data_IF_086399245333
#
_entry.id   IF_086399245333
#
_cell.length_a   1.000
_cell.length_b   1.000
_cell.length_c   1.000
_cell.angle_alpha   90.00
_cell.angle_beta   90.00
_cell.angle_gamma   90.00
#
_symmetry.space_group_name_H-M   'P 1'
#
loop_
_entity.id
_entity.type
_entity.pdbx_description
1 polymer ?
#
# COMPACT_ATOMS: atom_id res chain seq x y z
N UNK A 1 -18.38 5.74 16.47
CA UNK A 1 -16.58 5.97 16.52
C UNK A 1 -16.29 5.10 16.18
N UNK A 2 -15.11 5.96 15.52
CA UNK A 2 -13.91 5.55 14.53
C UNK A 2 -13.29 4.26 14.67
N UNK A 3 -13.55 2.84 14.23
CA UNK A 3 -12.56 1.62 14.37
C UNK A 3 -11.99 1.53 12.91
N UNK A 4 -10.63 1.13 13.37
CA UNK A 4 -9.81 0.43 12.10
C UNK A 4 -9.42 -0.91 12.21
N UNK A 5 -10.47 -1.66 11.30
CA UNK A 5 -10.04 -3.06 11.22
C UNK A 5 -8.42 -3.27 10.68
N UNK A 6 -7.63 -3.73 11.28
CA UNK A 6 -6.21 -3.87 11.14
C UNK A 6 -5.90 -4.76 10.41
N UNK A 7 -5.39 -5.75 9.43
CA UNK A 7 -4.59 -7.08 9.23
C UNK A 7 -3.61 -6.51 9.23
N UNK A 8 -2.60 -7.69 9.89
CA UNK A 8 -0.74 -7.38 9.83
C UNK A 8 -0.57 -7.66 8.35
N UNK A 9 0.66 -6.96 7.99
CA UNK A 9 1.11 -6.86 6.58
C UNK A 9 0.13 -6.62 5.36
N UNK A 10 -0.62 -5.62 5.59
CA UNK A 10 -1.63 -5.40 4.62
C UNK A 10 -2.19 -3.50 4.38
N UNK A 11 -2.33 -3.37 3.37
CA UNK A 11 -2.63 -1.95 2.92
C UNK A 11 -3.50 -1.02 3.96
N UNK A 12 -3.96 -1.99 4.79
CA UNK A 12 -4.49 -0.98 6.28
C UNK A 12 -3.81 0.10 6.76
N UNK A 13 -2.39 -0.16 6.35
CA UNK A 13 -1.26 0.53 6.77
C UNK A 13 -1.25 2.02 6.65
N UNK A 14 -1.91 2.35 5.11
CA UNK A 14 -1.98 3.37 4.75
C UNK A 14 -3.10 4.36 5.67
N UNK A 15 -4.35 3.66 5.92
CA UNK A 15 -5.21 4.45 6.67
C UNK A 15 -4.88 4.44 7.95
N UNK A 16 -4.13 3.55 9.16
CA UNK A 16 -3.42 3.96 10.21
C UNK A 16 -2.32 5.34 9.89
N UNK A 17 -1.82 5.60 8.55
CA UNK A 17 -0.80 6.55 8.86
C UNK A 17 -1.73 7.97 8.21
N UNK A 18 -2.73 8.07 7.99
CA UNK A 18 -3.78 9.07 7.17
C UNK A 18 -4.25 9.39 8.76
N UNK A 19 -4.76 8.34 9.15
CA UNK A 19 -5.23 8.59 10.75
C UNK A 19 -3.95 9.58 12.02
N UNK A 20 -3.31 9.22 11.76
CA UNK A 20 -2.11 9.69 12.59
C UNK A 20 -1.51 11.21 12.13
N UNK A 21 -2.04 11.18 11.21
CA UNK A 21 -1.88 12.59 10.07
C UNK A 21 -2.04 13.44 10.62
N UNK A 22 -3.96 13.06 10.83
CA UNK A 22 -5.29 14.12 11.03
C UNK A 22 -5.61 14.31 12.43
N UNK A 23 -4.67 13.42 13.08
CA UNK A 23 -4.47 13.49 14.72
C UNK A 23 -5.99 12.92 15.22
N UNK A 24 -6.72 11.87 14.23
CA UNK A 24 -7.77 11.64 14.05
C UNK A 24 -8.37 10.79 15.59
N UNK A 25 -8.68 10.52 16.83
CA UNK A 25 -8.72 9.57 17.62
C UNK A 25 -9.64 7.92 17.16
N UNK A 26 -9.28 6.86 17.16
CA UNK A 26 -9.95 5.95 16.78
C UNK A 26 -9.10 4.77 17.64
N UNK A 27 -10.75 3.78 17.42
CA UNK A 27 -9.84 2.51 17.92
C UNK A 27 -9.27 1.35 16.99
N UNK A 28 -8.31 0.48 17.51
CA UNK A 28 -7.35 -0.09 16.49
C UNK A 28 -8.02 -1.83 17.10
N UNK A 29 -8.35 -2.46 15.88
CA UNK A 29 -8.66 -3.55 16.18
C UNK A 29 -7.54 -4.41 15.39
N UNK A 30 -6.90 -5.11 15.82
CA UNK A 30 -5.66 -6.02 15.13
C UNK A 30 -5.89 -7.25 14.96
N UNK A 31 -5.85 -7.82 13.87
CA UNK A 31 -6.03 -9.37 13.24
C UNK A 31 -5.04 -10.04 12.78
N UNK A 32 -4.62 -11.10 13.17
CA UNK A 32 -2.90 -11.75 12.97
C UNK A 32 -3.53 -12.58 11.48
N UNK A 33 -2.53 -12.73 10.99
CA UNK A 33 -3.01 -14.15 9.58
C UNK A 33 -2.59 -15.40 10.04
N UNK A 34 -3.61 -16.08 9.59
CA UNK A 34 -3.49 -17.91 9.69
C UNK A 34 -2.07 -17.83 9.24
N UNK A 35 -1.41 -18.97 10.43
CA UNK A 35 0.12 -19.14 10.68
C UNK A 35 0.36 -19.97 9.15
N UNK A 36 -0.86 -20.88 8.79
CA UNK A 36 -0.08 -21.83 7.87
C UNK A 36 -1.08 -21.05 6.41
N UNK A 37 -2.25 -20.82 6.43
CA UNK A 37 -2.94 -20.35 5.31
C UNK A 37 -2.34 -18.93 4.64
N UNK A 38 -1.17 -18.01 5.64
CA UNK A 38 -1.45 -16.50 5.79
C UNK A 38 -2.37 -15.92 5.30
N UNK A 39 -3.97 -16.01 5.44
CA UNK A 39 -4.76 -15.49 4.52
C UNK A 39 -5.27 -14.98 6.09
N UNK A 40 -6.48 -14.07 5.71
CA UNK A 40 -7.23 -13.33 6.93
C UNK A 40 -8.21 -14.04 7.48
N UNK A 41 -8.19 -13.54 8.99
CA UNK A 41 -9.04 -15.06 10.23
C UNK A 41 -10.62 -14.36 9.40
N UNK A 42 -11.30 -15.59 9.80
CA UNK A 42 -12.52 -15.57 9.74
C UNK A 42 -13.41 -14.39 10.10
N UNK A 43 -12.73 -13.87 11.37
CA UNK A 43 -13.62 -12.53 12.24
C UNK A 43 -13.33 -11.49 10.95
N UNK A 44 -12.81 -11.07 9.80
CA UNK A 44 -12.82 -10.08 9.26
C UNK A 44 -14.33 -10.52 8.48
N UNK A 45 -14.79 -11.67 8.24
CA UNK A 45 -15.89 -11.88 7.40
C UNK A 45 -16.77 -11.06 8.33
N UNK A 46 -17.11 -11.24 9.54
CA UNK A 46 -18.02 -10.78 10.13
C UNK A 46 -17.87 -9.22 10.26
N UNK A 47 -17.05 -8.60 10.19
CA UNK A 47 -16.92 -7.15 10.00
C UNK A 47 -17.49 -7.25 7.99
N UNK A 48 -17.30 -7.12 7.24
CA UNK A 48 -17.34 -7.03 5.99
C UNK A 48 -17.43 -8.27 5.34
N UNK A 49 -18.42 -8.72 4.31
CA UNK A 49 -17.99 -9.83 3.74
C UNK A 49 -17.14 -10.60 2.90
N UNK A 50 -16.54 -9.16 2.28
CA UNK A 50 -14.81 -9.60 1.56
C UNK A 50 -14.06 -10.36 2.41
N UNK A 51 -14.17 -10.19 3.62
CA UNK A 51 -12.78 -10.34 4.63
C UNK A 51 -11.82 -9.97 3.99
N UNK A 52 -11.41 -8.98 4.00
CA UNK A 52 -10.70 -8.35 3.66
C UNK A 52 -10.15 -6.77 4.43
N UNK A 53 -9.35 -6.16 4.48
CA UNK A 53 -8.69 -5.33 5.08
C UNK A 53 -7.70 -4.54 4.42
N UNK A 54 -7.64 -2.69 4.48
CA UNK A 54 -8.42 -2.51 5.38
C UNK A 54 -9.87 -2.40 5.41
N UNK A 55 -10.74 -2.48 6.98
CA UNK A 55 -12.04 -2.10 7.05
C UNK A 55 -12.19 -1.45 8.37
N UNK A 56 -13.04 -0.09 7.88
CA UNK A 56 -13.36 0.85 8.88
C UNK A 56 -14.74 0.75 9.18
N UNK A 57 -15.21 0.70 10.44
CA UNK A 57 -16.24 1.25 10.99
C UNK A 57 -16.50 2.43 11.70
N UNK A 58 -17.73 3.06 11.42
CA UNK A 58 -17.81 4.37 12.10
C UNK A 58 -19.35 4.70 12.27
N UNK A 59 -19.49 4.21 13.54
CA UNK A 59 -20.90 4.27 14.31
C UNK A 59 -21.84 2.83 12.91
N UNK A 60 -22.18 3.64 11.93
CA UNK A 60 -23.39 2.71 11.08
C UNK A 60 -23.18 2.58 10.20
N UNK A 61 -21.43 2.89 9.35
CA UNK A 61 -21.05 2.76 8.89
C UNK A 61 -19.50 1.73 8.63
N UNK A 62 -20.25 0.93 7.25
CA UNK A 62 -18.68 0.17 7.30
C UNK A 62 -18.22 0.20 6.13
N UNK A 63 -16.76 0.57 5.68
CA UNK A 63 -16.53 1.50 4.83
C UNK A 63 -15.55 0.24 4.40
N UNK A 64 -15.42 -0.73 2.87
CA UNK A 64 -14.15 -1.29 2.88
C UNK A 64 -13.58 -0.53 1.26
N UNK A 65 -12.59 -1.02 1.15
CA UNK A 65 -11.75 -0.73 -0.40
C UNK A 65 -10.66 0.56 0.33
N UNK A 66 -9.29 0.91 0.38
CA UNK A 66 -8.19 1.43 1.22
C UNK A 66 -8.63 3.04 0.35
N UNK A 67 -8.93 2.88 -0.79
CA UNK A 67 -9.18 3.98 -1.58
C UNK A 67 -10.36 4.76 -1.13
N UNK A 68 -11.35 4.25 -1.24
CA UNK A 68 -13.21 4.69 -0.96
C UNK A 68 -12.54 5.62 0.78
N UNK A 69 -11.79 4.61 1.72
CA UNK A 69 -11.59 4.40 2.79
C UNK A 69 -11.26 6.23 3.05
N UNK A 70 -9.96 5.72 2.41
CA UNK A 70 -8.93 7.13 2.22
C UNK A 70 -9.41 8.81 1.99
N UNK A 71 -10.61 8.08 0.54
CA UNK A 71 -11.35 9.35 0.38
C UNK A 71 -12.28 10.30 1.65
N UNK A 72 -13.36 9.10 1.66
CA UNK A 72 -14.05 9.22 3.52
C UNK A 72 -13.61 10.07 4.30
N UNK A 73 -12.46 9.27 4.81
CA UNK A 73 -11.78 9.97 6.29
C UNK A 73 -10.74 11.48 5.35
N UNK A 74 -10.22 11.86 4.68
CA UNK A 74 -10.25 12.85 3.97
C UNK A 74 -11.13 13.92 3.90
N UNK A 75 -12.51 13.52 3.42
CA UNK A 75 -13.40 14.34 2.91
C UNK A 75 -14.26 14.85 4.57
N UNK A 76 -14.19 13.68 5.38
CA UNK A 76 -14.54 13.58 6.91
C UNK A 76 -13.68 15.04 7.70
N UNK A 77 -13.04 14.78 7.44
CA UNK A 77 -11.65 15.58 8.70
C UNK A 77 -10.71 16.26 8.41
N UNK A 78 -10.29 15.90 6.78
CA UNK A 78 -9.07 17.07 6.52
C UNK A 78 -9.80 18.53 6.39
N UNK A 79 -10.89 18.81 6.62
CA UNK A 79 -11.34 20.38 6.89
C UNK A 79 -11.05 20.80 8.09
N UNK A 80 -10.86 19.78 8.98
CA UNK A 80 -10.49 20.23 10.42
C UNK A 80 -8.66 20.30 11.12
N UNK A 81 -8.42 20.16 9.64
CA UNK A 81 -6.77 20.26 9.72
C UNK A 81 -6.16 22.19 8.88
N UNK A 82 -5.06 22.37 9.55
CA UNK A 82 -4.80 23.70 9.18
C UNK A 82 -3.18 23.20 7.96
N UNK A 83 -2.69 24.24 7.57
CA UNK A 83 -0.80 23.72 7.46
C UNK A 83 -0.93 22.75 5.96
N UNK A 84 -0.05 22.27 6.06
CA UNK A 84 0.04 20.85 5.16
C UNK A 84 -1.37 20.44 4.64
N UNK A 85 -1.53 19.65 5.39
CA UNK A 85 -2.99 18.86 5.45
C UNK A 85 -4.23 19.55 4.74
N UNK A 86 -4.26 20.90 4.37
CA UNK A 86 -5.44 21.76 4.08
C UNK A 86 -5.54 21.42 2.77
N UNK A 87 -4.50 21.00 1.96
CA UNK A 87 -4.13 20.23 0.53
C UNK A 87 -4.22 18.76 0.55
N UNK A 88 -4.82 18.12 1.52
CA UNK A 88 -4.70 16.48 1.58
C UNK A 88 -6.09 16.38 0.30
N UNK A 89 -7.04 16.92 0.14
CA UNK A 89 -7.62 16.83 -1.25
C UNK A 89 -7.44 18.23 -2.21
N UNK A 90 -6.89 17.80 -3.41
CA UNK A 90 -6.64 18.98 -4.19
C UNK A 90 -7.80 19.36 -5.07
N UNK A 91 -7.88 20.97 -4.89
CA UNK A 91 -9.15 21.38 -5.67
C UNK A 91 -9.69 21.31 -6.54
N UNK A 92 -10.82 20.23 -6.87
CA UNK A 92 -11.10 20.26 -8.45
C UNK A 92 -11.20 20.79 -9.18
N UNK A 93 -10.68 20.60 -10.51
CA UNK A 93 -10.38 21.01 -11.96
C UNK A 93 -8.76 21.40 -12.01
N UNK A 94 -7.98 21.29 -10.46
CA UNK A 94 -6.98 21.59 -10.47
C UNK A 94 -5.86 20.68 -11.43
N UNK A 95 -4.54 20.57 -11.83
CA UNK A 95 -3.44 20.03 -12.16
C UNK A 95 -3.05 18.78 -11.37
N UNK A 96 -2.96 19.25 -9.83
CA UNK A 96 -2.98 18.26 -8.93
C UNK A 96 -4.11 17.50 -8.29
N UNK A 97 -5.42 17.78 -8.59
CA UNK A 97 -6.77 16.85 -8.51
C UNK A 97 -6.35 16.20 -9.39
N UNK A 98 -6.54 15.81 -11.05
CA UNK A 98 -6.00 15.36 -11.87
C UNK A 98 -4.89 14.14 -11.17
N UNK A 99 -3.81 14.53 -11.00
CA UNK A 99 -2.89 13.72 -10.44
C UNK A 99 -3.08 12.95 -9.14
N UNK A 100 -3.96 13.13 -8.74
CA UNK A 100 -4.31 12.77 -6.97
C UNK A 100 -4.95 11.75 -7.28
N UNK A 101 -5.94 11.94 -8.24
CA UNK A 101 -6.74 10.95 -9.14
C UNK A 101 -6.28 9.74 -9.75
N UNK A 102 -5.42 10.26 -10.46
CA UNK A 102 -4.48 9.17 -11.36
C UNK A 102 -3.91 8.35 -10.11
N UNK A 103 -2.96 8.30 -9.40
CA UNK A 103 -2.35 7.51 -8.84
C UNK A 103 -3.35 7.14 -7.76
N UNK A 104 -4.04 7.34 -7.05
CA UNK A 104 -5.53 6.93 -6.88
C UNK A 104 -5.75 5.46 -7.14
N UNK A 105 -6.03 6.03 -8.53
CA UNK A 105 -5.88 4.53 -9.52
C UNK A 105 -5.14 3.49 -9.70
N UNK A 106 -4.51 4.16 -10.02
CA UNK A 106 -2.76 3.46 -10.40
C UNK A 106 -2.62 2.52 -9.61
N UNK A 107 -2.17 3.07 -8.02
CA UNK A 107 -2.15 2.30 -7.00
C UNK A 107 -2.50 0.94 -7.14
N UNK A 108 -3.53 0.36 -7.17
CA UNK A 108 -4.69 -0.75 -7.31
C UNK A 108 -4.30 -1.37 -8.76
N UNK A 109 -4.91 -0.09 -9.52
CA UNK A 109 -5.56 -0.80 -11.14
C UNK A 109 -4.37 -1.45 -11.65
N UNK A 110 -3.34 -0.38 -11.45
CA UNK A 110 -1.85 -1.02 -12.43
C UNK A 110 -1.15 -1.58 -11.51
N UNK A 111 -0.18 -0.95 -10.81
CA UNK A 111 0.76 -1.52 -9.94
C UNK A 111 0.72 -2.53 -8.95
N UNK A 112 -0.12 -2.56 -8.42
CA UNK A 112 -0.76 -3.60 -7.33
C UNK A 112 -0.36 -4.75 -7.99
N UNK A 113 -1.18 -5.12 -9.15
CA UNK A 113 -1.61 -6.20 -10.06
C UNK A 113 -0.26 -6.87 -10.52
N UNK A 114 0.87 -6.04 -10.92
CA UNK A 114 2.02 -6.63 -11.29
C UNK A 114 2.83 -7.07 -9.95
N UNK A 115 3.23 -6.41 -9.06
CA UNK A 115 3.79 -6.77 -7.81
C UNK A 115 2.81 -8.07 -6.92
N UNK A 116 1.13 -8.01 -7.27
CA UNK A 116 1.08 -9.18 -6.63
C UNK A 116 1.18 -10.59 -7.03
N UNK A 117 1.14 -10.46 -8.92
CA UNK A 117 1.76 -11.55 -9.59
C UNK A 117 3.18 -12.27 -9.47
N UNK A 118 4.04 -11.14 -9.29
CA UNK A 118 5.49 -11.08 -8.89
C UNK A 118 5.67 -12.05 -7.57
N UNK A 119 5.10 -11.18 -6.71
CA UNK A 119 5.01 -12.35 -5.18
C UNK A 119 4.04 -13.83 -5.78
N UNK A 120 3.04 -13.63 -6.02
CA UNK A 120 2.71 -15.38 -6.51
C UNK A 120 4.13 -16.38 -7.20
N UNK A 121 4.37 -15.73 -8.28
CA UNK A 121 5.55 -16.22 -8.81
C UNK A 121 6.73 -16.67 -7.81
N UNK A 122 7.14 -15.63 -7.16
CA UNK A 122 8.21 -15.88 -6.59
C UNK A 122 7.54 -17.34 -5.22
N UNK A 123 6.40 -17.21 -4.59
CA UNK A 123 5.95 -17.88 -3.78
C UNK A 123 5.86 -19.68 -4.30
N UNK A 124 5.25 -19.61 -5.48
CA UNK A 124 5.19 -21.01 -5.72
C UNK A 124 5.88 -22.18 -5.89
N UNK A 125 7.40 -21.43 -5.92
CA UNK A 125 8.52 -22.61 -5.84
C UNK A 125 8.81 -23.32 -4.95
N UNK A 126 7.79 -22.41 -3.60
CA UNK A 126 8.39 -22.89 -2.31
C UNK A 126 7.29 -23.45 -1.90
N UNK A 127 6.34 -23.22 -2.47
CA UNK A 127 5.23 -25.00 -1.63
C UNK A 127 5.34 -26.06 -1.84
N UNK A 128 4.72 -26.67 -0.94
CA UNK A 128 5.40 -27.80 -0.91
C UNK A 128 4.78 -28.76 -2.32
N UNK A 129 5.52 -29.52 -2.87
CA UNK A 129 5.17 -30.63 -3.88
C UNK A 129 6.57 -31.51 -4.10
N UNK A 130 5.85 -32.59 -4.75
CA UNK A 130 7.40 -33.55 -5.29
C UNK A 130 8.59 -32.73 -5.65
N UNK A 131 9.46 -33.57 -5.21
CA UNK A 131 11.16 -32.89 -5.67
C UNK A 131 11.30 -33.02 -6.82
N UNK A 132 10.87 -33.70 -7.61
CA UNK A 132 11.18 -33.78 -9.01
C UNK A 132 10.27 -32.78 -9.75
N UNK A 133 9.44 -32.30 -9.27
CA UNK A 133 8.58 -30.87 -9.78
C UNK A 133 8.92 -29.96 -9.78
N UNK A 134 9.55 -29.81 -8.52
CA UNK A 134 10.13 -28.00 -8.04
C UNK A 134 10.89 -27.38 -8.99
N UNK A 135 12.01 -27.79 -9.66
CA UNK A 135 12.65 -27.64 -10.61
C UNK A 135 11.94 -26.78 -11.84
N UNK A 136 11.15 -28.06 -12.59
CA UNK A 136 10.30 -27.70 -13.62
C UNK A 136 9.22 -26.10 -12.65
N UNK A 137 8.75 -26.16 -11.91
CA UNK A 137 8.16 -25.05 -11.11
C UNK A 137 9.03 -23.81 -10.77
N UNK A 138 10.12 -23.89 -10.84
CA UNK A 138 10.90 -23.25 -10.68
C UNK A 138 11.47 -22.25 -12.04
N UNK A 139 11.79 -23.29 -12.55
CA UNK A 139 12.26 -22.73 -14.44
C UNK A 139 10.97 -21.81 -14.88
N UNK A 140 9.72 -22.90 -14.70
CA UNK A 140 8.13 -21.76 -15.58
C UNK A 140 8.31 -20.73 -15.06
N UNK A 141 8.06 -20.33 -13.56
CA UNK A 141 8.02 -19.12 -12.53
C UNK A 141 9.32 -18.06 -12.98
N UNK A 142 9.97 -18.70 -13.28
CA UNK A 142 11.53 -17.75 -13.68
C UNK A 142 11.05 -17.56 -15.00
N UNK A 143 10.70 -18.24 -16.07
CA UNK A 143 10.52 -17.72 -17.45
C UNK A 143 9.48 -16.36 -17.67
N UNK A 144 7.80 -17.13 -16.85
CA UNK A 144 7.39 -16.04 -16.61
C UNK A 144 7.44 -14.70 -16.09
N UNK A 145 8.08 -14.44 -14.85
CA UNK A 145 9.00 -13.46 -14.16
C UNK A 145 9.63 -12.68 -15.31
N UNK A 146 10.72 -13.23 -15.43
CA UNK A 146 11.66 -12.19 -16.78
C UNK A 146 10.79 -11.94 -18.06
N UNK A 147 9.99 -12.47 -18.63
CA UNK A 147 9.78 -12.29 -20.01
C UNK A 147 8.62 -11.60 -19.34
N UNK A 148 7.33 -11.52 -18.36
CA UNK A 148 6.21 -10.74 -18.52
C UNK A 148 6.10 -9.61 -17.16
N UNK A 149 6.82 -10.20 -16.21
CA UNK A 149 6.36 -9.58 -14.86
C UNK A 149 7.32 -8.54 -14.70
N UNK A 150 8.61 -9.16 -14.57
CA UNK A 150 9.76 -7.61 -14.50
C UNK A 150 9.95 -6.48 -15.46
N UNK A 151 9.44 -7.00 -16.40
CA UNK A 151 9.09 -5.70 -17.90
C UNK A 151 8.29 -5.03 -17.19
N UNK A 152 7.32 -5.23 -16.87
CA UNK A 152 6.01 -4.20 -16.42
C UNK A 152 6.41 -3.92 -14.77
N UNK A 153 7.11 -4.49 -13.99
CA UNK A 153 7.87 -3.91 -13.10
C UNK A 153 8.71 -2.73 -13.23
N UNK A 154 9.49 -3.71 -13.84
CA UNK A 154 10.51 -2.15 -14.32
C UNK A 154 10.02 -1.07 -14.88
N UNK A 155 8.90 -1.21 -15.84
CA UNK A 155 8.47 0.51 -16.81
C UNK A 155 7.75 1.08 -15.35
N UNK A 156 6.92 0.12 -14.73
CA UNK A 156 6.18 1.21 -13.66
C UNK A 156 7.04 1.59 -12.72
N UNK A 157 8.18 0.94 -12.13
CA UNK A 157 9.40 1.80 -11.02
C UNK A 157 10.02 2.74 -12.24
N UNK A 158 10.51 2.97 -13.31
CA UNK A 158 10.89 3.72 -13.71
C UNK A 158 9.85 5.06 -14.55
N UNK A 159 8.41 4.85 -14.43
CA UNK A 159 7.41 5.94 -14.26
C UNK A 159 7.48 6.56 -13.45
N UNK A 160 7.16 6.26 -12.08
CA UNK A 160 7.44 6.80 -10.84
C UNK A 160 8.40 7.63 -10.39
N UNK A 161 9.81 6.85 -10.81
CA UNK A 161 11.00 7.49 -10.40
C UNK A 161 11.33 8.96 -11.22
N UNK A 162 10.72 8.61 -12.82
CA UNK A 162 10.47 9.80 -13.78
C UNK A 162 9.58 11.39 -13.12
N UNK A 163 8.45 10.87 -12.77
CA UNK A 163 7.42 11.57 -11.80
C UNK A 163 7.91 12.53 -10.86
N UNK A 164 8.93 11.65 -9.58
CA UNK A 164 9.08 12.46 -8.47
C UNK A 164 10.40 12.45 -8.85
N UNK A 165 10.96 12.79 -10.12
CA UNK A 165 12.20 14.03 -10.20
C UNK A 165 11.64 14.78 -10.33
N UNK A 166 10.89 15.71 -10.43
CA UNK A 166 9.44 16.83 -11.08
C UNK A 166 8.80 17.05 -10.10
N UNK A 167 8.18 16.16 -9.24
CA UNK A 167 7.14 16.47 -7.89
C UNK A 167 7.96 15.77 -6.85
N UNK A 168 7.78 16.58 -5.53
CA UNK A 168 7.71 16.70 -4.45
C UNK A 168 7.00 15.33 -3.64
N UNK A 169 5.58 15.04 -4.12
CA UNK A 169 4.66 13.82 -3.60
C UNK A 169 4.11 13.69 -5.02
N UNK A 170 3.52 12.77 -4.62
CA UNK A 170 2.60 12.71 -6.48
C UNK A 170 1.69 13.24 -6.91
N UNK A 171 0.93 13.84 -5.70
CA UNK A 171 0.03 14.93 -6.95
C UNK A 171 0.60 16.45 -7.01
N UNK A 172 1.61 16.50 -6.52
CA UNK A 172 2.68 17.81 -6.69
C UNK A 172 3.71 18.40 -5.33
N UNK A 173 3.98 19.17 -5.08
CA UNK A 173 4.44 20.08 -4.02
C UNK A 173 4.00 19.79 -2.63
N UNK A 174 2.54 19.09 -2.34
CA UNK A 174 2.08 19.16 -0.99
C UNK A 174 2.03 17.23 -1.26
N UNK A 175 1.85 16.63 0.41
CA UNK A 175 1.22 15.68 0.62
C UNK A 175 -0.40 15.53 -0.07
N UNK A 176 -0.52 14.75 -0.08
CA UNK A 176 -2.07 13.91 -0.64
C UNK A 176 -2.28 13.05 -0.34
N UNK A 177 -3.91 12.66 -0.45
CA UNK A 177 -4.80 11.17 -0.34
C UNK A 177 -3.59 10.17 -1.31
N UNK A 178 -3.00 10.62 -2.40
CA UNK A 178 -2.32 9.79 -3.46
C UNK A 178 -1.53 9.03 -2.90
N UNK A 179 -0.74 9.90 -1.79
CA UNK A 179 0.92 9.36 -1.23
C UNK A 179 0.12 8.20 -0.27
N UNK A 180 -1.20 8.68 0.49
CA UNK A 180 -1.29 7.46 1.31
C UNK A 180 -1.46 6.03 0.43
N UNK A 181 -2.01 6.45 -0.59
CA UNK A 181 -2.48 5.06 -1.42
C UNK A 181 -1.60 4.58 -2.29
N UNK A 182 -0.19 5.21 -2.10
CA UNK A 182 0.74 4.99 -2.93
C UNK A 182 1.80 4.08 -2.19
N UNK A 183 1.87 4.90 -0.69
CA UNK A 183 3.27 4.64 0.54
C UNK A 183 2.99 2.65 0.40
N UNK A 184 1.78 2.02 0.57
CA UNK A 184 1.91 0.52 0.00
C UNK A 184 2.77 -0.51 -0.61
N UNK A 185 2.48 0.38 -1.77
CA UNK A 185 2.93 -0.28 -3.08
C UNK A 185 4.09 0.48 -3.65
N UNK A 186 4.59 1.81 -3.38
CA UNK A 186 6.20 2.20 -3.70
C UNK A 186 6.72 1.14 -2.52
N UNK A 187 6.52 0.71 -1.25
CA UNK A 187 7.24 -0.06 -0.60
C UNK A 187 7.16 -1.53 -1.03
N UNK A 188 6.21 -2.01 -1.85
CA UNK A 188 5.93 -3.47 -2.26
C UNK A 188 6.63 -3.31 -3.20
N UNK A 189 6.95 -2.56 -4.27
CA UNK A 189 7.76 -2.14 -5.60
C UNK A 189 9.07 -2.24 -5.21
N UNK A 190 9.89 -1.46 -3.94
CA UNK A 190 11.34 -1.24 -3.15
C UNK A 190 11.61 -2.68 -2.82
N UNK A 191 10.97 -3.05 -2.16
CA UNK A 191 11.01 -4.30 -1.59
C UNK A 191 11.47 -5.30 -2.40
N UNK A 192 10.84 -5.58 -3.56
CA UNK A 192 10.84 -6.69 -4.62
C UNK A 192 11.57 -6.18 -5.91
N UNK A 193 12.22 -5.26 -5.71
CA UNK A 193 13.30 -4.43 -6.66
C UNK A 193 14.69 -5.38 -6.83
N UNK A 194 15.16 -6.30 -7.36
CA UNK A 194 17.16 -6.33 -7.20
C UNK A 194 17.66 -5.59 -7.23
N UNK A 195 17.25 -4.15 -8.12
CA UNK A 195 18.56 -2.75 -8.12
C UNK A 195 17.74 -1.62 -7.49
N UNK A 196 17.27 -1.33 -6.14
CA UNK A 196 16.64 -0.01 -5.23
C UNK A 196 17.79 0.99 -5.62
N UNK A 197 19.13 0.70 -5.89
CA UNK A 197 19.73 2.09 -6.17
C UNK A 197 19.40 2.61 -7.61
N UNK A 198 18.78 2.15 -8.71
CA UNK A 198 18.32 2.79 -10.22
C UNK A 198 17.28 3.81 -10.14
N UNK A 199 16.81 4.06 -8.85
CA UNK A 199 15.42 4.48 -8.23
C UNK A 199 15.53 5.37 -7.51
N UNK A 200 16.77 6.54 -7.32
CA UNK A 200 16.93 7.61 -6.16
C UNK A 200 15.65 8.50 -5.86
N UNK A 201 14.93 8.56 -6.56
CA UNK A 201 14.13 9.61 -6.23
C UNK A 201 12.70 8.51 -5.30
N UNK A 202 12.68 7.59 -5.99
CA UNK A 202 11.33 6.91 -5.64
C UNK A 202 12.04 6.17 -3.76
N UNK A 203 13.38 6.33 -3.71
CA UNK A 203 13.77 6.07 -2.41
C UNK A 203 13.90 7.20 -1.28
N UNK A 204 14.18 8.22 -2.01
CA UNK A 204 13.86 9.53 -1.50
C UNK A 204 12.90 10.17 -0.98
N UNK A 205 11.15 9.40 -1.56
CA UNK A 205 10.00 9.67 -1.34
C UNK A 205 9.96 8.50 -0.49
N UNK A 206 10.12 7.54 -0.41
CA UNK A 206 10.12 6.67 0.50
C UNK A 206 10.59 7.17 1.88
N UNK A 207 11.85 7.65 2.05
CA UNK A 207 12.40 8.05 3.29
C UNK A 207 11.95 9.75 3.71
N UNK A 208 11.90 10.44 3.18
CA UNK A 208 10.82 11.78 3.67
C UNK A 208 9.25 11.08 4.35
N UNK A 209 8.59 10.02 3.63
CA UNK A 209 7.23 9.60 4.19
C UNK A 209 7.80 8.46 5.10
N UNK A 210 8.57 7.62 5.67
CA UNK A 210 9.62 7.28 6.51
C UNK A 210 9.50 8.33 7.94
N UNK A 211 10.70 9.00 7.77
CA UNK A 211 10.63 10.45 8.62
C UNK A 211 9.49 11.33 8.70
N UNK A 212 8.37 11.01 8.45
CA UNK A 212 7.18 11.65 9.14
C UNK A 212 6.67 10.96 10.52
N UNK A 213 6.27 11.84 11.70
CA UNK A 213 6.10 11.14 12.92
C UNK A 213 5.21 10.71 13.03
N UNK A 214 4.16 11.14 12.11
CA UNK A 214 2.67 10.35 11.58
C UNK A 214 2.54 8.87 11.54
N UNK A 215 3.87 8.89 10.11
CA UNK A 215 4.02 7.20 9.75
C UNK A 215 4.61 6.28 10.72
N UNK A 216 5.66 7.17 11.53
CA UNK A 216 6.27 6.32 12.69
C UNK A 216 5.43 5.83 13.80
N UNK A 217 4.47 6.70 14.30
CA UNK A 217 3.23 5.98 14.97
C UNK A 217 2.37 5.13 14.09
N UNK A 218 2.14 5.28 13.08
CA UNK A 218 1.43 4.14 12.64
C UNK A 218 2.02 3.00 12.17
N UNK A 219 3.45 2.69 12.36
CA UNK A 219 4.08 1.43 12.21
C UNK A 219 3.91 1.16 13.75
N UNK A 220 4.27 2.20 14.61
CA UNK A 220 4.30 1.47 16.08
C UNK A 220 3.18 0.84 15.97
N UNK A 221 1.83 1.81 15.81
CA UNK A 221 0.72 0.58 15.94
C UNK A 221 0.24 -0.47 15.22
N UNK A 222 0.29 -0.06 14.13
CA UNK A 222 0.21 -1.56 12.86
C UNK A 222 1.13 -2.73 12.81
N UNK A 223 2.21 -2.50 12.70
CA UNK A 223 3.40 -3.07 12.60
C UNK A 223 3.94 -3.22 11.31
N UNK A 224 5.34 -3.70 10.75
CA UNK A 224 5.46 -3.99 9.56
C UNK A 224 4.66 -3.66 8.16
N UNK A 225 5.00 -2.89 7.05
CA UNK A 225 3.84 -2.76 6.20
C UNK A 225 4.09 -4.21 4.89
N UNK A 226 5.07 -4.17 4.95
CA UNK A 226 5.76 -5.46 4.54
C UNK A 226 6.27 -6.78 5.14
N UNK A 227 6.51 -8.00 4.70
CA UNK A 227 7.03 -9.23 5.66
C UNK A 227 8.11 -9.34 4.63
N UNK A 228 8.78 -8.77 5.70
CA UNK A 228 10.72 -9.07 5.15
C UNK A 228 10.69 -9.91 5.49
N UNK A 229 10.78 -11.22 4.16
CA UNK A 229 11.43 -12.22 4.13
C UNK A 229 12.88 -12.43 4.67
N UNK A 230 12.75 -12.82 5.87
CA UNK A 230 14.26 -13.23 6.33
C UNK A 230 14.28 -14.32 5.39
N UNK A 231 15.92 -14.50 4.62
CA UNK A 231 15.98 -16.12 4.04
C UNK A 231 16.16 -16.87 5.60
N UNK A 232 15.78 -18.06 5.10
CA UNK A 232 16.30 -18.91 6.29
C UNK A 232 17.73 -19.16 6.38
#
# INVERSE_FOLDING_TARGET
>A
MLTVHHLETSRSQRVLWLLEELGVPYTLKRYARDSRTKLAPPELKAVHPLGKSPVVTDDRETIAESGAILEFLAEKYASRTAGELAGLIPLAGTPEHRQARFWMHYAEGSLMNWLVMKLMFMTIPTQPMPFFVRPIARQLCATVQAKLIDPNVATALAFMESHLSTHRWFAGEQISIADFQMSFAVEAALSRSANIKQFPKLVAYRDRMHARPAYQRALAKGGPVIMTSQPP
#
